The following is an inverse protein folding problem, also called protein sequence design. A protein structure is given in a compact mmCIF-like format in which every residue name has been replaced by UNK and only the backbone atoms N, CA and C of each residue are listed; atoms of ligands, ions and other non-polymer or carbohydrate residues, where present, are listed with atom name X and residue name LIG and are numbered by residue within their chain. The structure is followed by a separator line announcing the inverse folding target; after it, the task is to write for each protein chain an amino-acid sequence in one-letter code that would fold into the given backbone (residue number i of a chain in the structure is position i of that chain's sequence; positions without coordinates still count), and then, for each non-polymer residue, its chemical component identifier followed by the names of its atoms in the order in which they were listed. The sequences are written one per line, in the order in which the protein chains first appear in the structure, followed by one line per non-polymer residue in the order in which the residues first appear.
data_IF_270308299337
#
_entry.id   IF_270308299337
#
_cell.length_a   1.000
_cell.length_b   1.000
_cell.length_c   1.000
_cell.angle_alpha   90.00
_cell.angle_beta   90.00
_cell.angle_gamma   90.00
#
_symmetry.space_group_name_H-M   'P 1'
#
loop_
_entity.id
_entity.type
_entity.pdbx_description
1 polymer ?
#
# COMPACT_ATOMS: atom_id res chain seq x y z
N UNK A 1 12.74 -8.01 -16.70
CA UNK A 1 11.84 -9.05 -16.83
C UNK A 1 11.25 -9.62 -15.52
N UNK A 2 10.14 -9.35 -15.60
CA UNK A 2 9.65 -10.05 -14.27
C UNK A 2 9.39 -11.62 -13.79
N UNK A 3 10.43 -11.94 -13.22
CA UNK A 3 10.51 -13.56 -12.85
C UNK A 3 9.14 -14.45 -12.15
N UNK A 4 8.62 -15.53 -12.75
CA UNK A 4 7.54 -16.20 -12.22
C UNK A 4 7.70 -16.18 -11.00
N UNK A 5 8.75 -16.21 -9.92
CA UNK A 5 8.84 -16.23 -8.51
C UNK A 5 8.37 -15.12 -7.85
N UNK A 6 8.86 -14.33 -8.69
CA UNK A 6 8.30 -13.05 -7.97
C UNK A 6 7.03 -12.42 -7.94
N UNK A 7 5.56 -13.41 -8.95
CA UNK A 7 4.44 -12.90 -8.85
C UNK A 7 4.07 -13.53 -7.78
N UNK A 8 3.09 -12.91 -7.48
CA UNK A 8 2.06 -13.19 -5.90
C UNK A 8 0.79 -13.79 -6.67
N UNK A 9 0.57 -15.11 -6.34
CA UNK A 9 -0.49 -16.22 -6.57
C UNK A 9 -1.85 -16.03 -5.70
N UNK A 10 -2.61 -16.41 -6.21
CA UNK A 10 -4.21 -16.27 -4.72
C UNK A 10 -3.85 -16.64 -3.69
N UNK A 11 -3.40 -17.93 -4.51
CA UNK A 11 -3.45 -19.53 -2.85
C UNK A 11 -2.26 -19.07 -1.94
N UNK A 12 -1.11 -18.43 -2.36
CA UNK A 12 -0.01 -17.79 -1.51
C UNK A 12 -0.49 -16.43 -0.89
N UNK A 13 -1.05 -15.72 -1.57
CA UNK A 13 -1.42 -14.25 -0.52
C UNK A 13 -2.77 -14.89 0.80
N UNK A 14 -3.77 -15.92 0.48
CA UNK A 14 -4.66 -15.98 0.97
C UNK A 14 -4.24 -17.15 2.28
N UNK A 15 -2.86 -17.90 2.19
CA UNK A 15 -2.38 -18.55 2.68
C UNK A 15 -1.58 -18.01 3.53
N UNK A 16 -0.34 -17.16 2.93
CA UNK A 16 1.06 -16.43 3.76
C UNK A 16 0.56 -15.33 4.22
N UNK A 17 -0.33 -14.68 3.81
CA UNK A 17 -0.33 -13.00 3.85
C UNK A 17 -1.34 -12.03 4.36
N UNK A 18 -2.67 -12.86 3.99
CA UNK A 18 -3.83 -12.47 4.69
C UNK A 18 -3.67 -12.95 6.24
N UNK A 19 -3.37 -14.36 6.78
CA UNK A 19 -3.57 -14.20 7.96
C UNK A 19 -2.57 -13.74 9.35
N UNK A 20 -2.02 -12.71 8.79
CA UNK A 20 -0.96 -12.15 9.11
C UNK A 20 -2.10 -10.68 9.71
N UNK A 21 -3.57 -10.52 9.09
CA UNK A 21 -3.97 -9.95 9.73
C UNK A 21 -4.51 -10.73 10.64
N UNK A 22 -5.03 -10.11 11.88
CA UNK A 22 -5.98 -10.51 12.83
C UNK A 22 -7.61 -10.90 11.99
N UNK A 23 -8.43 -12.00 13.11
CA UNK A 23 -9.87 -11.96 12.39
C UNK A 23 -10.41 -10.69 12.67
N UNK A 24 -10.36 -10.38 13.68
CA UNK A 24 -10.69 -8.51 13.94
C UNK A 24 -10.54 -7.79 12.88
N UNK A 25 -9.26 -7.48 12.68
CA UNK A 25 -9.36 -6.65 11.44
C UNK A 25 -9.50 -6.81 10.14
N UNK A 26 -9.84 -8.23 9.83
CA UNK A 26 -10.20 -8.55 8.51
C UNK A 26 -11.81 -8.66 8.98
N UNK A 27 -12.46 -8.76 9.85
CA UNK A 27 -13.95 -7.68 10.08
C UNK A 27 -14.17 -6.52 10.24
N UNK A 28 -13.30 -5.78 10.18
CA UNK A 28 -13.51 -4.18 10.18
C UNK A 28 -13.86 -4.28 8.56
N UNK A 29 -12.96 -5.05 7.50
CA UNK A 29 -12.97 -4.76 6.32
C UNK A 29 -14.28 -5.34 5.26
N UNK A 30 -15.01 -5.90 6.13
CA UNK A 30 -15.99 -6.62 5.50
C UNK A 30 -17.82 -5.64 5.67
N UNK A 31 -17.63 -4.72 6.62
CA UNK A 31 -18.40 -3.52 7.27
C UNK A 31 -17.82 -2.44 6.65
N UNK A 32 -18.44 -1.75 5.37
CA UNK A 32 -18.19 -0.59 5.11
C UNK A 32 -18.33 0.67 5.98
N UNK A 33 -19.32 0.37 6.78
CA UNK A 33 -20.08 1.12 7.86
C UNK A 33 -18.59 1.03 8.93
N UNK A 34 -18.37 -0.08 9.89
CA UNK A 34 -17.57 -0.18 10.44
C UNK A 34 -16.16 0.86 10.54
N UNK A 35 -15.65 -0.29 9.10
CA UNK A 35 -14.39 0.80 8.87
C UNK A 35 -14.59 2.52 8.83
N UNK A 36 -15.71 2.74 8.30
CA UNK A 36 -16.11 4.52 7.87
C UNK A 36 -16.00 5.18 9.81
N UNK A 37 -16.53 4.45 10.37
CA UNK A 37 -16.52 4.51 11.89
C UNK A 37 -15.27 4.95 12.68
N UNK A 38 -14.77 3.78 12.54
CA UNK A 38 -13.08 3.54 12.87
C UNK A 38 -12.19 4.85 12.19
N UNK A 39 -12.18 5.09 10.48
CA UNK A 39 -11.89 5.71 10.36
C UNK A 39 -11.76 7.44 10.81
N UNK A 40 -13.13 7.64 10.54
CA UNK A 40 -13.50 9.03 11.72
C UNK A 40 -12.92 8.92 13.30
N UNK A 41 -13.02 7.90 13.64
CA UNK A 41 -12.45 8.10 15.33
C UNK A 41 -10.55 8.29 14.97
N UNK A 42 -10.07 8.07 14.24
CA UNK A 42 -8.82 8.43 14.00
C UNK A 42 -8.41 9.60 13.33
N UNK A 43 -9.50 10.60 12.85
CA UNK A 43 -9.64 11.36 12.06
C UNK A 43 -8.93 10.98 10.74
N UNK A 44 -9.14 10.17 10.19
CA UNK A 44 -8.73 9.79 8.76
C UNK A 44 -10.16 9.82 7.81
N UNK A 45 -9.50 10.77 6.65
CA UNK A 45 -11.02 11.37 5.97
C UNK A 45 -11.48 9.89 5.12
N UNK A 46 -12.89 10.46 4.97
CA UNK A 46 -13.42 9.65 4.40
C UNK A 46 -14.84 10.20 4.08
N UNK A 47 -16.07 9.71 3.34
CA UNK A 47 -17.19 10.22 2.96
C UNK A 47 -17.87 10.35 4.09
N UNK A 48 -18.83 11.68 4.36
CA UNK A 48 -19.34 11.96 5.44
C UNK A 48 -20.82 11.02 5.59
N UNK A 49 -20.77 10.63 6.70
CA UNK A 49 -21.91 9.51 6.75
C UNK A 49 -23.38 10.46 6.80
N UNK A 50 -24.82 10.71 6.20
CA UNK A 50 -25.83 11.14 6.35
C UNK A 50 -26.76 10.12 7.19
N UNK A 51 -26.72 8.79 6.94
CA UNK A 51 -27.66 8.00 7.54
C UNK A 51 -27.04 6.38 7.62
N UNK A 52 -27.74 5.42 8.33
CA UNK A 52 -27.97 4.16 8.28
C UNK A 52 -28.79 3.79 8.54
N UNK A 53 -29.39 3.08 7.57
CA UNK A 53 -30.85 2.83 7.60
C UNK A 53 -30.67 0.96 7.82
N UNK A 54 -31.35 0.84 9.38
CA UNK A 54 -31.92 -0.89 8.90
C UNK A 54 -32.84 -1.66 9.04
N UNK A 55 -34.14 -0.77 9.07
CA UNK A 55 -35.55 -0.83 8.92
C UNK A 55 -36.12 -0.17 8.09
N UNK A 56 -37.50 -0.85 7.78
CA UNK A 56 -38.32 0.13 6.52
C UNK A 56 -38.96 0.90 7.19
N UNK A 57 -38.97 1.19 8.88
CA UNK A 57 -39.67 2.15 9.79
C UNK A 57 -38.10 3.43 9.12
N UNK A 58 -37.20 3.04 9.34
CA UNK A 58 -36.07 4.39 9.37
C UNK A 58 -36.22 4.92 8.01
N UNK A 59 -36.68 3.60 6.80
CA UNK A 59 -37.10 4.48 5.49
C UNK A 59 -37.62 5.62 5.25
N UNK A 60 -39.28 5.02 5.59
CA UNK A 60 -40.24 6.15 6.11
C UNK A 60 -39.92 7.44 6.85
N UNK A 61 -39.34 7.10 7.91
CA UNK A 61 -38.83 8.30 8.98
C UNK A 61 -37.41 9.12 8.19
N UNK A 62 -37.21 9.16 7.74
CA UNK A 62 -35.61 9.37 7.17
C UNK A 62 -36.01 11.00 6.10
N UNK A 63 -35.61 12.14 6.79
CA UNK A 63 -35.71 13.38 6.19
C UNK A 63 -35.01 13.18 5.01
N UNK A 64 -35.61 12.83 3.72
CA UNK A 64 -34.98 12.80 2.47
C UNK A 64 -35.12 14.14 2.26
N UNK A 65 -35.92 15.06 2.08
CA UNK A 65 -35.70 16.36 1.83
C UNK A 65 -34.63 17.48 2.21
N UNK A 66 -33.55 16.62 3.20
CA UNK A 66 -32.39 17.58 3.38
C UNK A 66 -31.90 16.88 2.60
N UNK A 67 -31.65 15.61 1.31
CA UNK A 67 -30.15 15.16 0.87
C UNK A 67 -30.47 16.05 -0.49
N UNK A 68 -29.87 17.52 -0.57
CA UNK A 68 -29.98 18.65 -1.85
C UNK A 68 -29.24 18.24 -2.71
N UNK A 69 -28.12 17.39 -2.73
CA UNK A 69 -27.20 17.10 -3.84
C UNK A 69 -25.72 16.22 -3.11
N UNK A 70 -25.24 16.03 -4.48
CA UNK A 70 -23.99 14.79 -4.22
C UNK A 70 -24.15 13.81 -2.62
N UNK A 71 -25.34 13.12 -3.07
CA UNK A 71 -24.78 12.08 -2.24
C UNK A 71 -24.66 10.44 -2.49
N UNK A 72 -24.60 9.51 -1.76
CA UNK A 72 -24.87 7.92 -2.74
C UNK A 72 -26.05 7.49 -1.93
N UNK A 73 -26.37 6.65 -2.08
CA UNK A 73 -27.34 5.36 -1.43
C UNK A 73 -26.49 3.99 -2.09
N UNK A 74 -25.99 2.95 -0.72
CA UNK A 74 -25.46 1.76 -1.13
C UNK A 74 -25.83 0.96 -0.06
N UNK A 75 -25.80 -0.64 -0.08
CA UNK A 75 -25.38 -1.60 0.57
C UNK A 75 -24.46 -1.28 1.51
N UNK A 76 -24.36 -1.71 2.48
CA UNK A 76 -23.31 -1.81 3.75
C UNK A 76 -22.46 -2.84 3.36
N UNK A 77 -23.23 -4.09 3.05
CA UNK A 77 -22.24 -5.40 2.58
C UNK A 77 -22.06 -5.87 1.17
N UNK A 78 -22.14 -4.86 0.29
CA UNK A 78 -22.35 -4.91 -1.72
C UNK A 78 -21.41 -5.64 -1.99
N UNK A 79 -21.50 -6.19 -2.83
CA UNK A 79 -20.45 -6.73 -3.93
C UNK A 79 -20.80 -5.79 -5.40
N UNK A 80 -19.69 -6.14 -5.98
CA UNK A 80 -19.04 -5.22 -7.35
C UNK A 80 -20.09 -4.17 -7.76
N UNK A 81 -20.09 -3.23 -6.93
CA UNK A 81 -21.19 -2.17 -7.29
C UNK A 81 -22.54 -2.21 -7.55
N UNK A 82 -23.08 -3.25 -6.58
CA UNK A 82 -24.59 -3.62 -7.34
C UNK A 82 -25.42 -2.84 -5.72
N UNK A 83 -26.42 -2.65 -6.56
CA UNK A 83 -27.28 -1.46 -5.59
C UNK A 83 -27.03 0.02 -4.78
N UNK A 84 -25.74 0.04 -5.98
CA UNK A 84 -24.99 1.44 -6.00
C UNK A 84 -25.72 2.73 -6.42
N UNK A 85 -26.11 3.87 -6.09
CA UNK A 85 -26.65 4.92 -6.79
C UNK A 85 -26.08 6.33 -6.13
N UNK A 86 -25.75 7.06 -6.73
CA UNK A 86 -25.07 8.07 -6.91
C UNK A 86 -26.05 9.09 -7.46
N UNK A 87 -26.19 9.96 -6.51
CA UNK A 87 -27.44 11.33 -6.71
C UNK A 87 -26.59 12.81 -6.88
N UNK A 88 -26.81 13.39 -7.98
CA UNK A 88 -25.79 14.75 -8.20
C UNK A 88 -26.91 16.14 -7.71
N UNK A 89 -28.35 15.82 -7.84
CA UNK A 89 -28.94 17.16 -7.32
C UNK A 89 -30.15 16.40 -7.40
N UNK A 90 -31.36 17.18 -6.09
CA UNK A 90 -32.83 17.04 -6.06
C UNK A 90 -33.25 18.25 -7.01
N UNK A 91 -34.21 17.93 -7.84
CA UNK A 91 -34.94 19.13 -8.18
C UNK A 91 -35.59 20.20 -7.03
N UNK A 92 -36.22 21.32 -8.13
CA UNK A 92 -36.76 22.72 -6.65
C UNK A 92 -38.25 21.59 -6.45
N UNK A 93 -39.23 20.77 -6.86
CA UNK A 93 -40.12 20.18 -6.33
C UNK A 93 -40.39 19.52 -5.14
N UNK A 94 -39.04 19.44 -4.53
CA UNK A 94 -38.10 18.26 -3.41
C UNK A 94 -38.65 17.22 -3.53
N UNK A 95 -38.99 16.51 -4.54
CA UNK A 95 -39.95 15.42 -4.68
C UNK A 95 -38.75 14.46 -5.51
N UNK A 96 -37.99 14.98 -6.59
CA UNK A 96 -37.04 14.60 -7.70
C UNK A 96 -36.01 14.04 -7.35
N UNK A 97 -35.23 13.34 -7.79
CA UNK A 97 -33.81 13.29 -7.76
C UNK A 97 -32.96 12.90 -8.86
N UNK A 98 -32.37 13.59 -9.46
CA UNK A 98 -31.10 12.92 -10.86
C UNK A 98 -30.13 12.19 -10.07
N UNK A 99 -29.99 10.80 -10.58
CA UNK A 99 -28.70 10.55 -10.68
C UNK A 99 -27.32 10.55 -11.37
N UNK A 100 -26.87 10.13 -11.64
CA UNK A 100 -25.32 10.77 -12.02
C UNK A 100 -25.50 10.05 -13.88
N UNK A 101 -25.81 8.87 -13.85
CA UNK A 101 -26.20 8.50 -15.28
C UNK A 101 -27.68 9.27 -15.62
N UNK A 102 -27.96 10.01 -15.41
CA UNK A 102 -29.23 10.76 -15.67
C UNK A 102 -30.57 10.65 -15.32
N UNK A 103 -31.04 9.28 -14.55
CA UNK A 103 -32.14 9.06 -14.27
C UNK A 103 -32.78 9.54 -13.25
N UNK A 104 -33.92 10.13 -13.41
CA UNK A 104 -34.83 10.72 -12.75
C UNK A 104 -35.72 9.52 -11.72
N UNK A 105 -35.48 9.96 -10.25
CA UNK A 105 -36.19 9.29 -9.32
C UNK A 105 -37.01 10.25 -8.26
N UNK A 106 -38.31 9.02 -8.21
CA UNK A 106 -39.30 9.92 -7.30
C UNK A 106 -38.76 9.43 -5.94
N UNK A 107 -39.41 9.80 -4.91
CA UNK A 107 -39.24 9.89 -3.40
C UNK A 107 -39.34 8.39 -3.29
N UNK A 108 -40.55 7.71 -3.85
CA UNK A 108 -40.87 6.33 -4.05
C UNK A 108 -40.10 5.46 -4.47
N UNK A 109 -39.22 5.57 -5.52
CA UNK A 109 -38.15 4.90 -6.46
C UNK A 109 -37.30 4.42 -5.40
N UNK A 110 -36.62 6.16 -4.52
CA UNK A 110 -35.95 5.97 -3.86
C UNK A 110 -36.03 4.85 -2.54
N UNK A 111 -37.10 5.25 -1.82
CA UNK A 111 -37.81 4.54 -0.53
C UNK A 111 -37.85 2.88 -1.74
N UNK A 112 -38.47 2.41 -2.26
CA UNK A 112 -38.15 0.98 -2.84
C UNK A 112 -37.19 0.63 -3.23
N UNK A 113 -35.79 1.53 -3.48
CA UNK A 113 -34.62 0.67 -3.56
C UNK A 113 -34.08 0.64 -2.61
N UNK A 114 -34.04 1.55 -1.56
CA UNK A 114 -33.65 1.07 -0.01
C UNK A 114 -34.79 -0.55 1.08
N UNK A 115 -35.87 0.05 0.49
CA UNK A 115 -36.28 -1.50 0.61
C UNK A 115 -35.88 -2.51 0.75
N UNK A 116 -35.65 -3.01 -1.15
CA UNK A 116 -34.95 -3.83 -1.63
C UNK A 116 -33.78 -3.91 -1.20
N UNK A 117 -32.84 -3.10 -0.75
CA UNK A 117 -31.53 -3.17 0.18
C UNK A 117 -31.90 -3.97 1.22
N UNK A 118 -32.74 -3.45 1.61
CA UNK A 118 -33.20 -4.33 3.53
C UNK A 118 -33.23 -5.45 3.26
N UNK A 119 -33.87 -5.71 2.19
CA UNK A 119 -34.63 -7.39 1.97
C UNK A 119 -33.50 -8.30 1.26
N UNK A 120 -32.14 -7.48 1.27
CA UNK A 120 -31.11 -8.20 0.93
C UNK A 120 -30.80 -8.90 -0.71
N UNK A 121 -31.25 -8.09 -2.02
CA UNK A 121 -31.36 -7.85 -3.40
C UNK A 121 -30.07 -7.74 -4.24
N UNK A 122 -29.27 -6.60 -2.72
CA UNK A 122 -28.06 -6.32 -3.62
C UNK A 122 -26.95 -6.93 -2.81
N UNK A 123 -26.91 -7.51 -1.53
CA UNK A 123 -26.18 -8.11 -1.08
C UNK A 123 -25.46 -9.64 -1.07
N UNK A 124 -24.58 -10.26 -0.90
CA UNK A 124 -23.83 -11.48 -1.65
C UNK A 124 -24.07 -12.12 0.14
N UNK A 125 -24.31 -11.96 1.48
CA UNK A 125 -23.57 -12.35 2.54
C UNK A 125 -24.40 -11.51 3.61
N UNK A 126 -24.47 -12.58 4.69
CA UNK A 126 -25.14 -11.61 5.74
C UNK A 126 -25.86 -11.58 6.58
N UNK A 127 -27.23 -12.06 7.05
CA UNK A 127 -27.82 -11.88 7.49
C UNK A 127 -28.76 -9.82 7.73
N UNK A 128 -27.92 -9.05 8.07
CA UNK A 128 -28.30 -7.96 8.31
C UNK A 128 -28.11 -7.06 7.05
N UNK A 129 -28.86 -6.60 6.42
CA UNK A 129 -28.53 -5.67 4.96
C UNK A 129 -28.89 -4.52 5.49
N UNK A 130 -28.02 -2.99 5.82
CA UNK A 130 -28.60 -1.74 5.92
C UNK A 130 -28.06 -1.00 4.91
N UNK A 131 -29.21 -0.04 4.63
CA UNK A 131 -28.82 1.36 3.66
C UNK A 131 -27.78 1.98 4.00
N UNK A 132 -26.79 2.38 3.95
CA UNK A 132 -25.83 3.40 4.04
C UNK A 132 -25.81 4.90 3.18
N UNK A 133 -26.53 5.93 3.56
CA UNK A 133 -26.34 7.30 2.91
C UNK A 133 -25.12 7.75 3.48
N UNK A 134 -24.41 8.43 2.25
CA UNK A 134 -22.79 9.23 2.71
C UNK A 134 -22.59 10.46 1.68
N UNK A 135 -22.00 11.14 1.49
CA UNK A 135 -21.20 12.32 0.48
C UNK A 135 -20.85 11.40 -0.59
N UNK A 136 -21.24 12.16 -1.62
CA UNK A 136 -20.49 11.71 -3.10
C UNK A 136 -19.10 12.29 -3.16
N UNK A 137 -18.53 11.85 -3.86
CA UNK A 137 -17.27 12.67 -3.36
C UNK A 137 -17.09 12.84 -4.66
N UNK A 138 -17.22 14.05 -5.18
CA UNK A 138 -16.84 14.52 -6.66
C UNK A 138 -15.20 14.15 -7.39
N UNK A 139 -15.46 13.90 -8.70
CA UNK A 139 -14.56 13.77 -9.75
C UNK A 139 -13.41 14.68 -9.30
N UNK A 140 -12.23 14.43 -9.16
CA UNK A 140 -10.66 15.41 -8.82
C UNK A 140 -10.89 16.17 -10.77
N UNK A 141 -10.49 17.51 -10.61
CA UNK A 141 -10.50 18.06 -12.07
C UNK A 141 -9.67 17.53 -13.21
N UNK A 142 -8.20 17.16 -12.58
CA UNK A 142 -7.52 16.40 -13.41
C UNK A 142 -7.64 15.19 -14.15
N UNK A 143 -8.65 14.65 -13.37
CA UNK A 143 -8.34 13.03 -13.80
C UNK A 143 -10.37 13.56 -14.68
N UNK A 144 -10.74 13.90 -14.63
CA UNK A 144 -12.58 14.55 -15.27
C UNK A 144 -12.08 13.61 -16.66
N UNK A 145 -11.25 14.43 -17.45
CA UNK A 145 -11.11 13.71 -18.67
C UNK A 145 -10.71 12.04 -19.02
N UNK A 146 -10.32 12.02 -18.37
CA UNK A 146 -9.88 10.17 -18.42
C UNK A 146 -11.57 9.20 -18.02
N UNK A 147 -12.47 9.64 -17.85
CA UNK A 147 -13.35 8.74 -17.29
C UNK A 147 -14.23 9.24 -17.41
N UNK A 148 -15.18 7.77 -17.30
CA UNK A 148 -17.10 8.09 -17.85
C UNK A 148 -18.09 8.14 -16.71
N UNK A 149 -18.59 9.51 -16.46
CA UNK A 149 -19.69 9.21 -15.32
C UNK A 149 -18.91 8.88 -14.00
N UNK A 150 -18.24 8.20 -13.92
CA UNK A 150 -17.86 7.26 -12.48
C UNK A 150 -16.95 8.44 -11.46
N UNK A 151 -16.78 8.37 -10.45
CA UNK A 151 -15.00 8.21 -9.87
C UNK A 151 -14.59 7.33 -10.04
N UNK A 152 -12.68 8.07 -10.40
CA UNK A 152 -11.82 7.33 -10.29
C UNK A 152 -11.22 7.31 -8.64
N UNK A 153 -10.91 5.69 -8.51
CA UNK A 153 -10.60 5.25 -7.35
C UNK A 153 -8.82 5.07 -7.81
N UNK A 154 -8.19 4.89 -6.51
CA UNK A 154 -6.84 5.08 -6.46
C UNK A 154 -6.43 3.81 -4.84
N UNK A 155 -6.47 2.46 -5.85
CA UNK A 155 -6.01 1.48 -4.92
C UNK A 155 -4.43 1.92 -4.57
N UNK A 156 -4.03 1.51 -3.10
CA UNK A 156 -2.64 1.46 -2.95
C UNK A 156 -2.55 -0.28 -1.86
N UNK A 157 -1.98 -1.04 -2.64
CA UNK A 157 -1.51 -2.08 -1.76
C UNK A 157 -0.21 -1.59 -0.24
N UNK A 158 -0.79 -1.91 0.52
CA UNK A 158 0.49 -1.59 1.87
C UNK A 158 0.60 -2.78 2.57
N UNK A 159 1.25 -3.06 3.06
CA UNK A 159 2.04 -3.97 3.84
C UNK A 159 3.51 -4.32 4.88
N UNK A 160 3.38 -4.34 5.85
CA UNK A 160 4.00 -4.14 7.06
C UNK A 160 4.17 -2.16 7.10
N UNK A 161 2.97 -1.61 6.87
CA UNK A 161 2.93 -0.39 7.14
C UNK A 161 3.61 0.37 5.90
N UNK A 162 4.07 -0.29 4.67
CA UNK A 162 4.78 0.31 3.27
C UNK A 162 3.84 0.14 2.77
N UNK A 163 3.65 1.24 1.57
CA UNK A 163 2.94 1.14 0.24
C UNK A 163 3.83 0.51 -1.01
N UNK A 164 3.37 -1.10 -0.91
CA UNK A 164 3.98 -1.42 -2.00
C UNK A 164 3.66 -1.76 -3.62
N UNK A 165 3.01 -0.98 -3.47
CA UNK A 165 2.43 -1.15 -5.29
C UNK A 165 0.81 -0.21 -4.96
N UNK A 166 0.51 0.32 -6.27
CA UNK A 166 -0.20 1.21 -6.43
C UNK A 166 -1.26 1.09 -7.95
N UNK A 167 -2.26 1.62 -7.99
CA UNK A 167 -2.98 1.40 -9.35
C UNK A 167 -4.03 2.39 -9.52
N UNK A 168 -4.21 3.50 -10.39
CA UNK A 168 -5.74 4.00 -10.93
C UNK A 168 -6.32 3.37 -11.55
N UNK A 169 -7.77 3.13 -11.20
CA UNK A 169 -9.07 2.81 -11.83
C UNK A 169 -10.14 3.87 -12.14
N UNK A 170 -9.82 3.50 -13.84
CA UNK A 170 -10.90 4.60 -14.85
C UNK A 170 -12.10 3.94 -14.97
N UNK A 171 -13.52 4.14 -14.45
CA UNK A 171 -14.44 4.08 -14.95
C UNK A 171 -14.42 4.13 -16.63
N UNK A 172 -15.29 3.37 -17.01
CA UNK A 172 -15.71 3.31 -18.86
C UNK A 172 -16.80 3.20 -18.97
N UNK A 173 -17.17 3.53 -20.03
CA UNK A 173 -18.68 3.24 -20.61
C UNK A 173 -19.39 1.94 -20.49
N UNK A 174 -18.43 0.56 -21.13
CA UNK A 174 -18.57 -0.27 -20.91
C UNK A 174 -18.81 -1.10 -19.31
N UNK A 175 -18.28 -0.37 -18.39
CA UNK A 175 -18.37 -0.51 -17.24
C UNK A 175 -19.37 0.01 -16.30
N UNK A 176 -20.14 0.94 -17.13
CA UNK A 176 -21.53 1.71 -16.81
C UNK A 176 -21.29 2.62 -15.96
N UNK A 177 -19.79 3.47 -15.81
CA UNK A 177 -19.14 4.26 -14.83
C UNK A 177 -19.09 3.98 -13.55
N UNK A 178 -18.37 2.30 -13.17
CA UNK A 178 -17.90 1.73 -12.14
C UNK A 178 -16.65 1.23 -12.40
N UNK A 179 -15.56 1.93 -11.12
CA UNK A 179 -14.27 1.74 -11.20
C UNK A 179 -13.88 -0.04 -10.74
N UNK A 180 -14.93 -1.12 -11.82
CA UNK A 180 -14.43 -2.18 -11.67
C UNK A 180 -14.09 -2.87 -12.85
N UNK A 181 -12.98 -3.78 -12.89
CA UNK A 181 -12.08 -4.00 -13.99
C UNK A 181 -12.69 -5.54 -14.71
N UNK A 182 -13.61 -6.15 -13.23
CA UNK A 182 -14.00 -7.17 -14.59
C UNK A 182 -15.74 -7.03 -14.93
N UNK A 183 -15.61 -5.55 -15.11
CA UNK A 183 -16.82 -5.21 -15.93
C UNK A 183 -16.04 -4.07 -17.01
N UNK A 184 -15.30 -4.57 -17.35
CA UNK A 184 -14.69 -3.42 -18.32
C UNK A 184 -14.15 -2.03 -18.03
N UNK A 185 -13.84 -1.78 -16.43
CA UNK A 185 -12.88 -0.59 -16.14
C UNK A 185 -11.51 -0.57 -16.66
N UNK A 186 -10.66 -0.15 -17.16
CA UNK A 186 -9.21 0.21 -17.10
C UNK A 186 -8.94 0.24 -15.76
N UNK A 187 -7.41 -0.38 -15.76
CA UNK A 187 -6.33 -0.20 -14.62
C UNK A 187 -5.10 0.44 -15.16
N UNK A 188 -4.45 1.31 -14.36
CA UNK A 188 -3.32 1.92 -14.52
C UNK A 188 -2.33 1.49 -13.51
N UNK A 189 -1.22 1.10 -13.92
CA UNK A 189 0.20 1.14 -12.40
C UNK A 189 0.32 2.31 -12.21
N UNK A 190 0.67 2.61 -10.98
CA UNK A 190 1.45 3.92 -10.60
C UNK A 190 2.73 3.70 -10.03
N UNK A 191 3.91 4.16 -10.57
CA UNK A 191 4.84 4.33 -9.45
C UNK A 191 4.91 4.93 -8.39
N UNK A 192 5.45 4.40 -7.60
CA UNK A 192 5.19 4.54 -5.70
C UNK A 192 6.12 6.00 -5.54
N UNK A 193 7.14 6.24 -6.20
CA UNK A 193 7.97 7.00 -5.91
C UNK A 193 7.71 8.38 -6.26
N UNK A 194 7.49 8.69 -7.83
CA UNK A 194 6.58 9.95 -8.34
C UNK A 194 5.46 10.24 -8.62
N UNK A 195 4.46 8.82 -8.21
CA UNK A 195 2.69 8.88 -8.25
C UNK A 195 2.48 9.11 -9.78
N UNK A 196 3.21 8.63 -10.88
CA UNK A 196 3.01 8.96 -12.64
C UNK A 196 2.42 7.77 -12.40
N UNK A 197 1.48 7.68 -13.55
CA UNK A 197 0.35 5.98 -14.11
C UNK A 197 1.39 5.64 -15.03
N UNK A 198 1.67 4.47 -15.01
CA UNK A 198 2.62 3.73 -15.87
C UNK A 198 2.15 3.21 -16.93
N UNK A 199 2.00 1.42 -17.10
CA UNK A 199 0.87 0.85 -18.22
C UNK A 199 -0.24 0.69 -18.18
N UNK A 200 -1.24 0.66 -18.50
CA UNK A 200 -2.31 0.41 -18.51
C UNK A 200 -2.86 -1.04 -18.91
N UNK A 201 -4.29 -0.96 -18.34
CA UNK A 201 -4.80 -2.53 -18.75
C UNK A 201 -5.87 -2.76 -18.80
N UNK A 202 -6.85 -3.63 -19.83
CA UNK A 202 -8.19 -3.58 -19.92
C UNK A 202 -8.34 -5.24 -19.67
N UNK A 203 -9.26 -5.55 -19.17
CA UNK A 203 -10.08 -6.66 -19.35
C UNK A 203 -8.90 -7.76 -18.19
N UNK A 204 -8.48 -7.18 -17.30
CA UNK A 204 -7.69 -7.96 -15.88
C UNK A 204 -6.32 -8.12 -16.83
N UNK A 205 -5.84 -8.39 -17.84
CA UNK A 205 -4.64 -8.70 -18.74
C UNK A 205 -4.08 -8.30 -19.72
N UNK A 206 -4.92 -7.62 -20.98
CA UNK A 206 -4.97 -6.68 -22.15
C UNK A 206 -4.29 -5.55 -21.94
N UNK A 207 -2.52 -5.15 -22.39
CA UNK A 207 -2.14 -3.89 -22.16
C UNK A 207 -2.63 -2.86 -23.27
N UNK A 208 -2.68 -1.52 -23.03
CA UNK A 208 -3.40 -0.95 -24.00
C UNK A 208 -2.71 0.44 -23.80
N UNK A 209 -2.37 1.38 -24.58
CA UNK A 209 -1.78 2.68 -24.29
C UNK A 209 -2.65 4.02 -24.28
N UNK A 210 -3.90 4.06 -24.41
CA UNK A 210 -4.71 4.64 -24.82
C UNK A 210 -5.78 4.27 -24.40
N UNK A 211 -6.67 5.13 -23.45
CA UNK A 211 -8.01 4.64 -23.40
C UNK A 211 -9.15 4.49 -24.84
N UNK A 212 -9.71 2.92 -24.78
CA UNK A 212 -10.27 2.99 -25.95
C UNK A 212 -11.18 4.55 -26.53
N UNK A 213 -11.21 4.26 -28.05
CA UNK A 213 -12.13 5.85 -28.64
C UNK A 213 -11.41 7.24 -28.53
N UNK A 214 -10.08 6.63 -27.79
CA UNK A 214 -9.70 8.60 -27.67
C UNK A 214 -7.83 8.28 -27.64
N UNK A 215 -7.73 9.71 -28.01
CA UNK A 215 -6.11 9.37 -27.84
C UNK A 215 -5.58 9.87 -27.22
N UNK A 216 -6.19 9.62 -25.62
CA UNK A 216 -5.65 10.44 -24.42
C UNK A 216 -4.86 8.86 -24.06
N UNK A 217 -3.65 9.06 -23.62
CA UNK A 217 -2.49 7.89 -22.78
C UNK A 217 -2.76 7.82 -21.76
N UNK A 218 -2.82 6.43 -21.66
CA UNK A 218 -2.62 5.95 -19.83
C UNK A 218 -1.56 6.11 -18.99
N UNK A 219 -0.46 6.52 -20.08
CA UNK A 219 0.65 6.96 -19.18
C UNK A 219 1.00 8.12 -18.99
N UNK A 220 2.17 8.06 -17.71
CA UNK A 220 2.31 10.12 -17.74
C UNK A 220 0.73 11.02 -16.75
N UNK A 221 0.20 9.92 -16.35
CA UNK A 221 -1.03 10.63 -15.42
C UNK A 221 -0.61 10.82 -14.02
N UNK A 222 0.00 12.17 -14.06
CA UNK A 222 0.32 12.93 -12.75
C UNK A 222 -0.73 12.78 -11.62
N UNK A 223 -0.76 11.61 -10.56
CA UNK A 223 -1.59 11.89 -9.66
C UNK A 223 -2.20 12.89 -8.49
N UNK A 224 -2.64 13.77 -8.48
CA UNK A 224 -2.90 14.52 -7.47
C UNK A 224 -2.96 13.87 -5.53
N UNK A 225 -2.13 15.07 -5.06
CA UNK A 225 -1.57 14.63 -3.86
C UNK A 225 -0.95 13.44 -3.41
N UNK A 226 -0.34 12.94 -3.91
CA UNK A 226 -0.30 11.82 -3.99
C UNK A 226 0.95 10.96 -2.82
N UNK A 227 1.87 11.87 -2.54
CA UNK A 227 2.42 11.88 -0.47
C UNK A 227 1.09 11.78 0.37
N UNK A 228 0.55 12.57 0.05
CA UNK A 228 -0.66 12.94 1.23
C UNK A 228 -1.44 11.40 1.18
N UNK A 229 -1.74 11.00 -0.07
CA UNK A 229 -2.38 10.00 -0.52
C UNK A 229 -1.53 8.34 -0.09
N UNK A 230 -0.20 8.65 0.07
CA UNK A 230 0.47 7.00 0.71
C UNK A 230 0.29 7.34 1.81
N UNK A 231 0.25 8.29 2.69
CA UNK A 231 0.81 8.27 4.06
C UNK A 231 -0.77 8.29 4.54
N UNK A 232 -2.15 9.12 4.30
CA UNK A 232 -3.67 8.10 3.99
C UNK A 232 -3.32 6.79 4.48
N UNK A 233 -3.01 6.00 3.02
CA UNK A 233 -3.16 4.80 2.78
C UNK A 233 -2.83 4.02 4.14
N UNK A 234 -1.61 4.20 4.31
CA UNK A 234 -0.51 3.63 5.17
C UNK A 234 -1.50 4.12 6.51
N UNK A 235 -1.63 5.06 7.36
CA UNK A 235 -2.48 5.63 8.64
C UNK A 235 -3.37 5.22 7.96
N UNK A 236 -4.71 4.76 7.79
CA UNK A 236 -5.80 3.62 7.54
C UNK A 236 -5.32 2.18 7.82
N UNK A 237 -3.95 1.64 7.13
CA UNK A 237 -3.92 -0.01 7.21
C UNK A 237 -3.96 0.21 8.65
N UNK A 238 -2.62 0.85 9.44
CA UNK A 238 -2.43 1.02 10.87
C UNK A 238 -3.47 1.11 11.88
N UNK A 239 -4.32 1.98 11.40
CA UNK A 239 -5.73 2.10 12.60
C UNK A 239 -6.62 0.86 11.90
N UNK A 240 -6.80 0.72 11.27
CA UNK A 240 -7.43 -1.00 10.98
C UNK A 240 -6.47 -2.18 11.39
N UNK A 241 -5.20 -2.01 11.87
CA UNK A 241 -4.75 -3.07 12.46
C UNK A 241 -3.99 -4.27 11.77
N UNK A 242 -3.75 -3.73 9.99
CA UNK A 242 -4.03 -4.69 8.82
C UNK A 242 -2.37 -4.89 8.44
N UNK A 243 -1.61 -5.76 8.48
CA UNK A 243 -0.78 -6.27 8.22
C UNK A 243 -0.23 -6.08 6.37
N UNK A 244 -1.21 -6.76 5.99
CA UNK A 244 -1.60 -6.45 4.23
C UNK A 244 -3.11 -6.41 3.77
N UNK A 245 -3.15 -5.47 3.38
CA UNK A 245 -4.44 -4.67 2.54
C UNK A 245 -4.23 -4.12 1.19
N UNK A 246 -5.71 -4.11 0.46
CA UNK A 246 -5.63 -3.14 -0.61
C UNK A 246 -6.29 -1.60 0.05
N UNK A 247 -5.99 -0.77 -0.10
CA UNK A 247 -7.07 0.50 0.05
C UNK A 247 -7.49 1.32 -0.60
N UNK A 248 -8.35 1.78 -0.93
CA UNK A 248 -9.03 1.94 -2.09
C UNK A 248 -9.47 3.55 -1.48
N UNK A 249 -8.94 4.95 -2.49
CA UNK A 249 -9.08 5.85 -1.74
C UNK A 249 -9.61 7.04 -3.31
N UNK A 250 -10.20 7.76 -3.05
CA UNK A 250 -11.03 9.04 -4.19
C UNK A 250 -10.27 9.72 -3.91
N UNK A 251 -9.96 10.94 -4.66
CA UNK A 251 -9.18 12.24 -4.91
C UNK A 251 -10.01 13.39 -4.94
N UNK A 252 -10.34 13.94 -3.30
CA UNK A 252 -10.94 15.19 -3.53
C UNK A 252 -10.33 16.56 -3.81
N UNK A 253 -11.35 17.22 -4.63
CA UNK A 253 -9.98 18.82 -4.93
C UNK A 253 -9.56 19.38 -3.85
N UNK A 254 -10.93 20.00 -2.78
CA UNK A 254 -10.13 20.36 -1.68
C UNK A 254 -10.12 19.60 -0.16
N UNK A 255 -10.59 18.34 0.04
CA UNK A 255 -10.26 17.87 1.00
C UNK A 255 -9.11 16.66 0.93
N UNK A 256 -8.41 16.61 -0.08
CA UNK A 256 -7.58 15.80 -0.32
C UNK A 256 -7.89 14.11 -0.72
N UNK A 257 -6.91 13.31 -0.16
CA UNK A 257 -6.92 11.72 -0.76
C UNK A 257 -8.28 11.50 0.56
N UNK A 258 -9.19 10.41 0.28
CA UNK A 258 -10.35 10.67 1.12
C UNK A 258 -10.32 8.79 1.17
N UNK A 259 -10.31 7.96 2.08
CA UNK A 259 -10.42 6.25 2.20
C UNK A 259 -12.13 6.08 1.61
N UNK A 260 -12.26 4.99 1.23
CA UNK A 260 -13.07 4.72 0.64
C UNK A 260 -13.82 3.48 1.03
N UNK A 261 -12.76 2.22 1.28
CA UNK A 261 -12.87 0.63 1.94
C UNK A 261 -11.34 -0.01 1.68
N UNK A 262 -11.37 -0.54 3.06
CA UNK A 262 -10.34 -1.30 3.30
C UNK A 262 -10.49 -2.58 2.44
N UNK A 263 -9.45 -3.22 2.45
CA UNK A 263 -10.02 -4.54 1.63
C UNK A 263 -8.50 -5.83 2.10
N UNK A 264 -9.34 -6.78 2.85
CA UNK A 264 -8.21 -7.68 3.85
C UNK A 264 -7.86 -8.68 2.41
N UNK A 265 -8.43 -8.66 1.21
CA UNK A 265 -8.26 -9.79 -0.21
C UNK A 265 -8.23 -8.99 -1.01
N UNK A 266 -6.91 -7.89 -1.08
CA UNK A 266 -6.46 -7.56 -2.36
C UNK A 266 -6.48 -8.25 -3.37
N UNK A 267 -6.81 -7.43 -5.04
CA UNK A 267 -7.14 -8.61 -6.15
C UNK A 267 -5.79 -7.97 -6.93
N UNK A 268 -4.84 -9.23 -7.65
CA UNK A 268 -3.42 -9.30 -7.75
C UNK A 268 -3.03 -9.15 -9.22
N UNK A 269 -4.23 -8.60 -9.88
CA UNK A 269 -4.42 -8.06 -11.46
C UNK A 269 -3.12 -6.74 -11.24
N UNK A 270 -3.06 -6.11 -9.81
CA UNK A 270 -2.61 -4.71 -9.95
C UNK A 270 -0.83 -5.01 -10.53
N UNK A 271 -0.50 -6.25 -10.32
CA UNK A 271 1.13 -6.39 -10.88
C UNK A 271 1.18 -6.27 -12.46
N UNK A 272 0.04 -6.68 -13.20
CA UNK A 272 -0.26 -6.73 -14.65
C UNK A 272 0.00 -5.13 -15.04
N UNK A 273 -0.60 -4.46 -14.25
CA UNK A 273 -0.23 -2.76 -14.37
C UNK A 273 1.09 -2.00 -14.33
N UNK A 274 1.55 -2.52 -13.23
CA UNK A 274 2.95 -2.29 -12.21
C UNK A 274 4.12 -2.62 -13.19
N UNK A 275 3.64 -3.79 -14.34
CA UNK A 275 4.37 -4.72 -14.74
C UNK A 275 5.86 -5.32 -12.95
N UNK A 276 5.13 -5.78 -12.40
CA UNK A 276 6.46 -5.79 -11.30
C UNK A 276 5.69 -6.96 -10.34
N UNK A 277 6.24 -7.87 -9.81
CA UNK A 277 5.90 -8.71 -9.17
C UNK A 277 5.66 -8.84 -7.77
N UNK A 278 4.28 -8.78 -6.96
CA UNK A 278 4.13 -7.84 -6.02
C UNK A 278 4.70 -9.13 -4.50
N UNK A 279 5.18 -10.52 -4.65
CA UNK A 279 5.62 -11.19 -3.35
C UNK A 279 7.28 -10.90 -3.46
N UNK A 280 8.05 -10.69 -4.59
CA UNK A 280 9.79 -9.76 -4.50
C UNK A 280 9.60 -8.75 -3.55
N UNK A 281 8.08 -7.54 -3.62
CA UNK A 281 7.92 -6.67 -3.41
C UNK A 281 8.17 -6.77 -1.71
N UNK A 282 6.87 -7.42 -1.38
CA UNK A 282 6.88 -7.93 0.14
C UNK A 282 7.94 -8.16 0.77
N UNK A 283 8.84 -9.24 0.38
CA UNK A 283 9.97 -9.93 0.71
C UNK A 283 10.91 -8.84 1.20
N UNK A 284 11.34 -7.46 0.22
CA UNK A 284 11.99 -6.45 0.46
C UNK A 284 11.47 -5.84 1.74
N UNK A 285 10.19 -5.61 2.53
CA UNK A 285 9.98 -5.05 3.83
C UNK A 285 9.14 -5.58 4.42
N UNK A 286 9.09 -7.07 4.50
CA UNK A 286 8.82 -7.90 5.71
C UNK A 286 9.72 -7.83 7.08
N UNK A 287 10.77 -7.55 7.15
CA UNK A 287 11.67 -7.63 8.34
C UNK A 287 11.95 -6.06 8.52
N UNK A 288 11.50 -4.92 7.96
CA UNK A 288 11.58 -3.84 8.31
C UNK A 288 10.65 -2.94 9.69
N UNK A 289 11.50 -2.90 10.53
CA UNK A 289 10.52 -1.65 11.32
C UNK A 289 10.40 -0.16 10.81
N UNK A 290 9.13 -0.27 11.00
CA UNK A 290 8.18 0.82 10.36
C UNK A 290 7.67 1.53 11.44
N UNK A 291 8.34 2.73 11.75
CA UNK A 291 7.84 3.69 13.25
C UNK A 291 6.85 4.61 12.93
N UNK A 292 6.30 4.84 11.82
CA UNK A 292 4.99 5.66 11.25
C UNK A 292 4.90 5.88 9.91
N UNK A 293 3.88 6.39 9.48
CA UNK A 293 3.36 6.55 7.94
C UNK A 293 4.04 7.48 7.57
N UNK A 294 4.89 8.53 7.70
CA UNK A 294 5.84 9.46 7.10
C UNK A 294 7.41 8.25 6.67
N UNK A 295 7.81 7.97 7.27
CA UNK A 295 8.95 6.22 7.50
C UNK A 295 8.36 5.34 6.09
N UNK A 296 7.29 4.78 6.54
CA UNK A 296 6.61 3.95 5.63
C UNK A 296 6.77 4.53 3.96
N UNK A 297 6.19 5.72 3.96
CA UNK A 297 6.07 5.98 2.75
C UNK A 297 7.26 6.60 1.72
N UNK A 298 8.20 7.13 2.77
CA UNK A 298 9.78 7.18 2.09
C UNK A 298 10.68 6.08 2.05
N UNK A 299 10.29 4.96 2.75
CA UNK A 299 10.89 3.66 2.57
C UNK A 299 10.20 3.02 0.98
N UNK A 300 8.91 3.43 0.94
CA UNK A 300 8.17 2.86 -0.17
C UNK A 300 8.56 2.98 -1.58
N UNK A 301 8.76 4.60 -1.30
CA UNK A 301 9.13 5.80 -2.56
C UNK A 301 10.68 5.11 -2.74
N UNK A 302 11.28 4.68 -1.89
CA UNK A 302 13.13 4.62 -2.11
C UNK A 302 13.13 3.37 -2.63
N UNK A 303 12.74 1.84 -2.13
CA UNK A 303 12.74 0.92 -3.09
C UNK A 303 11.99 0.64 -4.03
N UNK A 304 10.77 0.85 -4.14
CA UNK A 304 9.87 0.69 -5.33
C UNK A 304 9.88 2.13 -6.53
N UNK A 305 10.72 2.57 -6.62
CA UNK A 305 10.63 3.32 -7.90
C UNK A 305 11.24 2.95 -8.91
N UNK A 306 10.34 2.66 -10.09
CA UNK A 306 10.70 2.48 -11.39
C UNK A 306 11.67 3.47 -11.61
N UNK A 307 12.34 2.57 -12.90
CA UNK A 307 13.72 3.23 -13.79
C UNK A 307 13.41 4.48 -14.16
N UNK A 308 12.10 5.43 -14.08
CA UNK A 308 12.27 6.58 -14.54
C UNK A 308 13.15 7.47 -13.74
N UNK A 309 14.28 6.86 -12.90
CA UNK A 309 15.20 7.52 -11.89
C UNK A 309 16.58 8.64 -12.60
N UNK A 310 16.42 7.84 -14.11
CA UNK A 310 17.70 8.58 -14.46
C UNK A 310 17.46 10.13 -14.75
N UNK A 311 16.12 10.89 -14.12
CA UNK A 311 16.19 12.42 -14.60
C UNK A 311 15.14 12.91 -13.61
N UNK A 312 15.03 12.45 -12.22
CA UNK A 312 14.87 13.37 -11.02
C UNK A 312 15.02 13.34 -9.80
N UNK A 313 16.41 13.55 -9.58
CA UNK A 313 17.11 13.94 -8.39
C UNK A 313 16.34 14.78 -7.52
N UNK A 314 16.22 14.94 -6.43
CA UNK A 314 16.57 15.52 -5.11
C UNK A 314 15.53 15.30 -3.95
N UNK A 315 15.47 14.85 -2.88
CA UNK A 315 15.90 15.27 -1.32
C UNK A 315 15.07 14.56 -0.53
N UNK A 316 16.44 14.45 0.51
CA UNK A 316 16.01 13.02 1.70
C UNK A 316 16.45 12.00 1.39
N UNK A 317 17.45 11.35 1.00
CA UNK A 317 17.98 10.49 0.42
C UNK A 317 18.11 9.38 1.97
N UNK A 318 17.36 8.38 2.13
CA UNK A 318 18.00 7.08 2.69
C UNK A 318 18.65 6.55 1.89
N UNK A 319 20.09 6.47 2.66
CA UNK A 319 21.50 6.04 2.03
C UNK A 319 21.46 4.14 1.00
N UNK A 320 21.48 4.39 -0.09
CA UNK A 320 20.83 3.18 -0.64
C UNK A 320 22.37 1.91 -0.47
N UNK A 321 22.60 1.34 -0.30
CA UNK A 321 23.50 0.21 -0.15
C UNK A 321 23.38 -0.64 -1.22
N UNK A 322 24.76 -1.03 -2.23
CA UNK A 322 24.66 -1.93 -2.76
C UNK A 322 24.86 -3.15 -2.47
N UNK A 323 24.84 -4.04 -3.25
CA UNK A 323 25.40 -5.81 -2.65
C UNK A 323 26.88 -5.58 -1.94
N UNK A 324 27.88 -5.00 -2.13
CA UNK A 324 29.25 -4.91 -1.96
C UNK A 324 29.86 -3.55 -1.29
N UNK A 325 29.39 -3.04 -0.30
CA UNK A 325 30.14 -1.72 -0.04
C UNK A 325 31.27 -1.60 1.08
N UNK A 326 32.04 -0.31 0.50
CA UNK A 326 33.06 0.01 1.90
C UNK A 326 32.56 0.99 3.55
N UNK A 327 33.58 -0.17 4.13
CA UNK A 327 33.32 0.28 5.45
C UNK A 327 34.48 0.10 6.14
N UNK A 328 33.83 1.91 7.14
CA UNK A 328 35.62 1.64 7.70
C UNK A 328 35.03 1.25 9.35
N UNK A 329 36.21 0.20 9.60
CA UNK A 329 35.85 -0.58 11.20
C UNK A 329 36.65 0.23 11.87
N UNK A 330 36.52 1.08 12.99
CA UNK A 330 37.30 1.47 13.76
C UNK A 330 37.60 0.06 15.04
N UNK A 331 38.85 0.24 15.90
CA UNK A 331 39.83 -0.33 16.29
C UNK A 331 39.97 0.19 17.74
N UNK A 332 40.90 -0.18 18.25
CA UNK A 332 41.58 0.36 19.56
C UNK A 332 42.42 2.07 19.70
N UNK A 333 42.71 2.32 20.44
CA UNK A 333 43.67 3.73 20.01
C UNK A 333 43.74 4.36 18.78
N UNK A 334 42.77 4.27 18.68
CA UNK A 334 42.53 5.32 17.33
C UNK A 334 42.09 4.41 15.91
N UNK A 335 43.18 3.39 15.65
CA UNK A 335 43.19 2.39 14.91
C UNK A 335 41.50 2.50 13.75
N UNK A 336 42.06 2.59 12.96
CA UNK A 336 40.97 2.27 11.14
C UNK A 336 41.11 1.59 10.55
N UNK A 337 40.13 1.61 9.58
CA UNK A 337 40.58 0.22 8.32
C UNK A 337 39.48 0.39 7.75
N UNK A 338 39.71 0.21 6.39
CA UNK A 338 38.68 0.31 4.95
C UNK A 338 38.57 -1.15 5.18
N UNK A 339 37.28 -1.62 4.55
CA UNK A 339 37.38 -2.76 4.39
C UNK A 339 35.70 -3.44 3.10
N UNK A 340 36.03 -4.08 2.49
CA UNK A 340 34.93 -4.62 1.88
C UNK A 340 34.04 -5.52 2.05
N UNK A 341 33.08 -4.87 2.57
CA UNK A 341 31.47 -5.34 2.87
C UNK A 341 30.38 -5.91 2.13
N UNK A 342 30.25 -7.14 2.64
CA UNK A 342 28.79 -7.96 1.70
C UNK A 342 27.50 -7.64 2.53
N UNK A 343 26.92 -7.26 1.90
CA UNK A 343 25.46 -6.55 2.65
C UNK A 343 25.09 -8.44 2.51
N UNK A 344 24.29 -8.89 3.75
CA UNK A 344 24.31 -10.53 3.58
C UNK A 344 22.84 -10.69 4.22
N UNK A 345 21.76 -10.32 3.75
CA UNK A 345 20.64 -10.45 4.11
C UNK A 345 19.92 -11.38 4.93
N UNK A 346 20.43 -12.58 4.35
CA UNK A 346 20.48 -14.10 4.61
C UNK A 346 21.30 -14.51 6.55
N UNK A 347 22.09 -13.68 6.76
CA UNK A 347 22.57 -13.57 8.34
C UNK A 347 21.61 -12.47 9.08
N UNK A 348 21.59 -12.83 10.07
CA UNK A 348 20.70 -12.28 11.26
C UNK A 348 22.07 -11.24 12.07
N UNK A 349 23.34 -11.70 12.29
CA UNK A 349 24.19 -10.99 13.27
C UNK A 349 25.35 -10.63 11.74
N UNK A 350 26.07 -9.24 11.79
CA UNK A 350 27.40 -9.12 11.23
C UNK A 350 28.14 -10.04 11.54
N UNK A 351 29.81 -10.75 10.18
CA UNK A 351 30.18 -10.42 10.90
C UNK A 351 31.87 -10.14 10.52
N UNK A 352 32.64 -10.26 10.61
CA UNK A 352 33.91 -10.10 10.82
C UNK A 352 35.46 -11.00 10.33
N UNK A 353 36.33 -10.94 9.31
CA UNK A 353 37.37 -11.48 9.18
C UNK A 353 38.69 -11.29 10.75
N UNK A 354 38.20 -12.49 10.98
CA UNK A 354 39.33 -12.73 12.25
C UNK A 354 40.59 -11.96 12.05
N UNK A 355 41.51 -12.08 10.62
CA UNK A 355 42.67 -10.94 10.54
C UNK A 355 42.77 -9.23 10.81
N UNK A 356 41.41 -9.13 10.10
CA UNK A 356 40.47 -7.76 10.56
C UNK A 356 40.61 -7.51 12.18
N UNK A 357 40.46 -8.22 12.89
CA UNK A 357 40.10 -7.93 14.05
C UNK A 357 41.22 -7.98 14.73
N UNK A 358 42.35 -8.56 14.67
CA UNK A 358 43.76 -8.75 15.14
C UNK A 358 44.24 -7.65 14.79
N UNK A 359 44.14 -7.06 13.38
CA UNK A 359 45.07 -5.74 12.78
C UNK A 359 44.07 -4.38 13.64
N UNK A 360 43.02 -4.23 13.86
CA UNK A 360 42.13 -3.38 14.85
C UNK A 360 42.33 -3.24 16.07
N UNK A 361 43.11 -4.27 16.81
CA UNK A 361 42.86 -4.31 18.15
C UNK A 361 42.04 -5.07 19.19
N UNK A 362 40.91 -5.36 18.25
CA UNK A 362 39.51 -5.66 18.90
C UNK A 362 39.93 -7.58 19.58
N UNK A 363 40.80 -7.47 19.57
CA UNK A 363 41.13 -9.02 20.36
C UNK A 363 41.77 -8.74 21.49
N UNK A 364 41.29 -8.58 22.75
CA UNK A 364 42.87 -9.00 23.67
C UNK A 364 42.35 -10.19 24.22
N UNK A 365 43.34 -10.72 24.96
CA UNK A 365 43.25 -12.48 25.10
C UNK A 365 42.05 -12.71 26.40
N UNK A 366 41.88 -11.25 27.34
CA UNK A 366 40.87 -12.06 28.60
C UNK A 366 39.53 -11.63 28.06
N UNK A 367 39.57 -11.11 26.56
CA UNK A 367 37.93 -10.64 26.55
C UNK A 367 36.81 -11.48 25.67
N UNK A 368 37.28 -12.94 25.60
CA UNK A 368 36.78 -13.89 25.51
C UNK A 368 35.28 -14.44 26.29
N UNK A 369 34.66 -13.29 26.59
CA UNK A 369 33.39 -13.37 27.26
C UNK A 369 32.40 -14.54 26.78
N UNK A 370 32.15 -14.30 25.38
CA UNK A 370 31.04 -15.26 24.93
C UNK A 370 31.06 -16.03 23.53
N UNK A 371 30.92 -17.07 23.53
CA UNK A 371 30.87 -18.02 22.21
C UNK A 371 29.11 -17.95 22.11
N UNK A 372 28.84 -17.63 20.80
CA UNK A 372 27.88 -18.55 20.03
C UNK A 372 27.84 -19.56 19.61
N UNK A 373 26.66 -20.62 19.31
CA UNK A 373 26.69 -21.67 18.51
C UNK A 373 26.03 -21.36 16.77
N UNK A 374 26.76 -21.33 16.31
CA UNK A 374 26.27 -21.35 14.95
C UNK A 374 25.91 -22.63 14.35
N UNK A 375 24.71 -23.00 13.76
CA UNK A 375 24.37 -24.16 12.74
C UNK A 375 25.39 -24.37 11.92
N UNK A 376 26.02 -25.09 11.89
CA UNK A 376 26.79 -25.52 10.78
C UNK A 376 28.59 -24.78 10.87
N UNK A 377 28.66 -24.16 12.00
CA UNK A 377 30.27 -23.59 12.80
C UNK A 377 30.67 -23.59 13.73
N UNK A 378 30.26 -24.24 14.49
CA UNK A 378 30.11 -24.16 15.95
C UNK A 378 30.22 -23.32 16.87
N UNK A 379 31.06 -23.22 18.02
CA UNK A 379 31.08 -21.93 18.83
C UNK A 379 32.11 -21.27 18.25
N UNK A 380 31.71 -19.89 17.75
CA UNK A 380 32.99 -18.86 17.48
C UNK A 380 32.90 -17.61 18.55
N UNK A 381 34.04 -16.93 18.51
CA UNK A 381 33.98 -15.67 19.03
C UNK A 381 33.47 -14.51 18.66
N UNK A 382 32.79 -13.62 19.90
CA UNK A 382 31.96 -12.46 19.31
C UNK A 382 32.89 -11.19 19.86
N UNK A 383 32.76 -9.95 18.70
CA UNK A 383 33.49 -8.81 19.76
C UNK A 383 32.72 -7.45 19.36
N UNK A 384 32.90 -6.94 20.11
CA UNK A 384 31.83 -5.22 19.68
C UNK A 384 32.91 -4.77 18.48
N UNK A 385 32.37 -4.00 17.62
CA UNK A 385 32.27 -3.24 16.84
C UNK A 385 32.02 -2.51 16.54
N UNK A 386 32.41 -1.50 16.25
CA UNK A 386 32.07 0.17 15.52
C UNK A 386 32.84 0.45 14.33
N UNK A 387 31.58 1.07 13.41
CA UNK A 387 31.57 0.88 12.09
C UNK A 387 31.00 2.03 10.73
N UNK A 388 31.65 2.46 9.97
CA UNK A 388 30.60 3.59 9.42
C UNK A 388 30.49 2.94 7.91
N UNK A 389 28.84 3.34 7.59
CA UNK A 389 28.51 2.59 6.74
C UNK A 389 27.65 3.99 5.85
N UNK A 390 28.00 4.54 5.05
CA UNK A 390 27.51 5.75 4.25
C UNK A 390 27.36 6.79 5.00
N UNK A 391 28.31 6.98 5.79
CA UNK A 391 28.39 8.42 6.67
C UNK A 391 27.52 7.72 8.29
N UNK A 392 26.97 6.62 8.41
CA UNK A 392 26.28 6.25 9.74
C UNK A 392 27.20 5.60 10.41
N UNK A 393 27.31 5.85 11.66
CA UNK A 393 28.16 5.12 13.10
C UNK A 393 27.45 4.23 13.26
N UNK A 394 27.78 2.85 13.53
CA UNK A 394 26.73 1.78 14.31
C UNK A 394 27.98 1.15 15.45
N UNK A 395 27.39 0.30 16.29
CA UNK A 395 27.80 -0.23 17.55
C UNK A 395 27.37 -1.23 17.60
N UNK A 396 27.65 -2.65 17.18
CA UNK A 396 27.13 -4.04 17.41
C UNK A 396 28.52 -4.94 17.79
N UNK A 397 27.73 -5.88 18.15
CA UNK A 397 28.63 -7.46 17.89
C UNK A 397 28.58 -8.26 17.16
N UNK A 398 30.05 -8.16 16.55
CA UNK A 398 29.90 -8.82 14.80
C UNK A 398 30.59 -10.40 15.50
N UNK A 399 30.05 -11.99 14.88
CA UNK A 399 30.79 -12.89 14.64
C UNK A 399 31.97 -12.84 14.44
N UNK A 400 33.09 -13.17 14.97
CA UNK A 400 34.45 -13.49 14.29
C UNK A 400 34.77 -14.72 13.38
N UNK A 401 34.69 -14.42 12.24
CA UNK A 401 34.90 -15.51 11.34
C UNK A 401 36.47 -16.03 10.51
N UNK A 402 36.76 -17.14 10.62
CA UNK A 402 38.53 -17.45 9.65
C UNK A 402 37.80 -17.66 8.48
N UNK A 403 36.77 -17.93 8.25
CA UNK A 403 36.36 -18.60 6.45
C UNK A 403 36.73 -16.74 5.96
N UNK A 404 36.39 -16.08 6.83
CA UNK A 404 36.21 -14.42 5.64
C UNK A 404 37.66 -13.84 5.52
N UNK A 405 38.50 -14.64 6.17
CA UNK A 405 40.31 -14.21 5.72
C UNK A 405 40.53 -13.73 4.20
N UNK A 406 40.23 -15.33 4.08
CA UNK A 406 40.71 -15.62 2.32
C UNK A 406 39.33 -14.81 1.60
N UNK A 407 38.02 -14.47 1.73
CA UNK A 407 37.38 -13.19 1.14
C UNK A 407 37.58 -12.37 0.88
N UNK A 408 37.39 -11.65 -0.16
CA UNK A 408 37.42 -10.02 -0.57
C UNK A 408 36.76 -9.60 -0.04
N UNK A 409 35.02 -9.68 0.62
CA UNK A 409 34.59 -9.16 1.65
C UNK A 409 35.45 -9.61 3.21
N UNK A 410 35.84 -9.01 3.68
CA UNK A 410 36.55 -8.82 4.91
C UNK A 410 35.04 -9.02 6.32
N UNK A 411 34.03 -8.51 5.50
CA UNK A 411 33.24 -7.97 6.52
C UNK A 411 31.86 -8.40 6.05
N UNK A 412 30.55 -9.24 6.56
CA UNK A 412 29.36 -9.24 6.02
C UNK A 412 28.66 -8.06 7.34
N UNK A 413 27.68 -7.84 6.99
CA UNK A 413 26.78 -6.92 7.28
C UNK A 413 25.19 -7.78 7.46
N UNK A 414 24.75 -8.00 8.32
CA UNK A 414 23.66 -8.80 9.00
C UNK A 414 22.27 -8.34 9.11
N UNK A 415 21.19 -8.69 8.49
CA UNK A 415 19.57 -7.61 9.21
C UNK A 415 20.06 -6.72 10.11
N UNK A 416 20.09 -7.28 11.30
CA UNK A 416 20.04 -6.64 12.98
C UNK A 416 20.89 -5.33 12.42
N UNK A 417 22.18 -4.70 11.55
CA UNK A 417 23.02 -3.49 11.31
C UNK A 417 22.47 -2.68 10.10
N UNK A 418 21.29 -3.06 9.22
CA UNK A 418 20.50 -2.99 8.07
C UNK A 418 20.03 -2.20 8.72
N UNK A 419 19.26 -2.15 10.07
CA UNK A 419 18.32 -0.61 9.90
C UNK A 419 18.56 0.65 9.23
N UNK A 420 17.14 0.65 8.85
CA UNK A 420 17.35 2.62 8.31
C UNK A 420 18.26 2.66 7.07
N UNK A 421 18.62 1.84 6.35
CA UNK A 421 19.09 1.53 4.86
C UNK A 421 18.05 0.58 3.91
N UNK A 422 18.44 1.41 2.62
CA UNK A 422 17.89 0.60 1.91
C UNK A 422 18.67 -0.32 1.05
N UNK A 423 18.39 -1.64 0.41
CA UNK A 423 19.58 -3.05 0.01
C UNK A 423 18.95 -2.79 -1.79
N UNK A 424 19.71 -2.00 -2.47
CA UNK A 424 19.55 -2.52 -3.67
C UNK A 424 19.30 -3.88 -4.72
N UNK A 425 18.63 -4.24 -4.79
CA UNK A 425 18.41 -5.18 -5.25
C UNK A 425 19.22 -5.62 -6.59
N UNK A 426 19.63 -6.96 -6.53
CA UNK A 426 20.37 -7.89 -7.18
C UNK A 426 19.72 -7.99 -8.84
#
# INVERSE_FOLDING_TARGET
MVQANEILGMNARNQLFVPLNSPRARAICKSKYATKLLLQSKNIATAKIYAILGTPEDVEDFDWVSLKKDFVIKPTNGHAGKGVVAFRKQHADQKHWTDVVGKIWSLEDIKLHCQDTLSGQYSTHGSNHNVIIEERIPIHPKLLKYTFKGTPDVRVIVFNSVPIMAKLRLPTEESGGRANISQGAIMTGIDIATGITTHGVEHKNQLIQYIPGTKLKLNGIRIPFWNQLLKTSIEAARAAGLMYTGVDLFIHKTKGPMVVELNAYPGLSIQVANKAGLRRRIERVQDLNVLNADHGMRIGQALFAENFSDKISGKGEIPILEIEETVTVYGEEGLKEEAKALINTGRFRSAIASQLVKKLGLIDVDDLLWFQQIAGEGKQPVVEVKFRLKGRKISTSMIVSKKLNTSSQKVEIGRKDLSGFVIRPS
#
